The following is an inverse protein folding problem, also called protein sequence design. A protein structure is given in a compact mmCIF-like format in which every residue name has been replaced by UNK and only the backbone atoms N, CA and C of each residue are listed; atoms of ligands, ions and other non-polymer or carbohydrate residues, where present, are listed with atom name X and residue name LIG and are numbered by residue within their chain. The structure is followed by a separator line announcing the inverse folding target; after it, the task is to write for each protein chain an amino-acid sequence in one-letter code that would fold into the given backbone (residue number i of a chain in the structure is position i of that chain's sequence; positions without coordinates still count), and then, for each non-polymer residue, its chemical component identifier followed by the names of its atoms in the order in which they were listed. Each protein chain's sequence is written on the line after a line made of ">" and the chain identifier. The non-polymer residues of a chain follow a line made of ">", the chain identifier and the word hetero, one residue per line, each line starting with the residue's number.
data_IF_687607546474
#
_entry.id   IF_687607546474
#
_cell.length_a   1.000
_cell.length_b   1.000
_cell.length_c   1.000
_cell.angle_alpha   90.00
_cell.angle_beta   90.00
_cell.angle_gamma   90.00
#
_symmetry.space_group_name_H-M   'P 1'
#
loop_
_entity.id
_entity.type
_entity.pdbx_description
1 polymer ?
#
# COMPACT_ATOMS: atom_id res chain seq x y z
N UNK A 1 9.45 -10.56 9.44
CA UNK A 1 9.32 -8.92 8.68
C UNK A 1 8.95 -8.00 9.68
N UNK A 2 7.96 -8.26 11.02
CA UNK A 2 7.40 -7.42 11.49
C UNK A 2 8.42 -6.41 12.58
N UNK A 3 9.78 -7.39 13.50
CA UNK A 3 10.76 -6.87 13.80
C UNK A 3 11.67 -5.75 13.09
N UNK A 4 11.77 -6.64 11.75
CA UNK A 4 12.56 -5.75 10.72
C UNK A 4 12.41 -4.65 10.57
N UNK A 5 10.91 -4.28 10.26
CA UNK A 5 10.19 -2.84 10.09
C UNK A 5 10.23 -2.14 11.09
N UNK A 6 10.33 -2.73 12.42
CA UNK A 6 10.15 -2.07 14.24
C UNK A 6 11.41 -1.84 14.01
N UNK A 7 12.12 -2.37 13.55
CA UNK A 7 13.91 -2.14 13.61
C UNK A 7 14.32 -1.21 13.12
N UNK A 8 13.77 -0.48 11.59
CA UNK A 8 13.81 0.17 10.88
C UNK A 8 13.15 1.37 11.15
N UNK A 9 12.03 1.14 11.61
CA UNK A 9 11.32 2.79 11.66
C UNK A 9 11.82 3.36 13.00
N UNK A 10 12.81 2.66 13.97
CA UNK A 10 13.29 3.53 15.33
C UNK A 10 14.48 4.16 15.01
N UNK A 11 15.06 4.20 13.80
CA UNK A 11 16.16 4.82 13.10
C UNK A 11 15.57 5.92 12.48
N UNK A 12 14.20 6.34 12.34
CA UNK A 12 13.58 7.71 11.53
C UNK A 12 13.14 8.42 12.34
N UNK A 13 13.44 9.56 12.30
CA UNK A 13 12.39 10.49 13.18
C UNK A 13 11.45 11.08 12.48
N UNK A 14 10.32 11.09 13.60
CA UNK A 14 8.99 10.82 13.00
C UNK A 14 7.92 10.16 14.22
N UNK A 15 6.76 10.16 13.14
CA UNK A 15 5.61 9.05 14.05
C UNK A 15 5.47 7.83 13.62
N UNK A 16 6.17 6.31 14.17
CA UNK A 16 5.80 5.43 13.54
C UNK A 16 4.53 4.71 13.62
N UNK A 17 4.11 4.51 11.72
CA UNK A 17 2.67 3.83 11.62
C UNK A 17 2.26 2.57 12.79
N UNK A 18 1.46 2.44 13.31
CA UNK A 18 1.04 1.45 14.45
C UNK A 18 0.77 -0.03 12.88
N UNK A 19 1.42 -1.04 13.51
CA UNK A 19 1.70 -2.23 12.93
C UNK A 19 0.49 -2.63 12.07
N UNK A 20 -0.97 -2.12 12.59
CA UNK A 20 -2.60 -2.35 11.85
C UNK A 20 -2.82 -1.73 11.10
N UNK A 21 -1.84 -0.77 10.52
CA UNK A 21 -1.57 0.18 9.54
C UNK A 21 -1.00 -0.19 8.76
N UNK A 22 0.05 -1.20 8.69
CA UNK A 22 0.71 -1.52 7.69
C UNK A 22 0.13 -2.11 6.55
N UNK A 23 0.56 -1.38 5.25
CA UNK A 23 -0.26 -2.32 4.06
C UNK A 23 0.54 -2.26 2.56
N UNK A 24 0.14 -2.42 1.38
CA UNK A 24 0.71 -2.21 0.26
C UNK A 24 -0.53 -1.63 -0.17
N UNK A 25 -1.09 -0.82 -0.89
CA UNK A 25 -2.05 0.11 -1.76
C UNK A 25 -1.44 -0.59 -2.78
N UNK A 26 -2.67 -1.29 -3.34
CA UNK A 26 -2.58 -1.46 -4.81
C UNK A 26 -3.13 -0.78 -5.97
N UNK A 27 -4.26 0.53 -5.31
CA UNK A 27 -4.89 1.25 -6.41
C UNK A 27 -5.59 2.59 -5.17
N UNK A 28 -5.19 3.43 -5.44
CA UNK A 28 -6.02 4.46 -4.34
C UNK A 28 -7.41 4.95 -5.85
N UNK A 29 -8.19 4.89 -4.79
CA UNK A 29 -9.28 5.59 -5.52
C UNK A 29 -10.11 6.60 -5.16
N UNK A 30 -9.69 7.51 -4.31
CA UNK A 30 -10.54 8.89 -3.77
C UNK A 30 -11.70 8.92 -3.13
N UNK A 31 -12.39 9.73 -3.50
CA UNK A 31 -13.80 9.86 -3.15
C UNK A 31 -14.54 9.39 -4.10
N UNK A 32 -15.63 8.27 -3.09
CA UNK A 32 -16.48 7.62 -4.19
C UNK A 32 -17.44 7.81 -3.45
N UNK A 33 -18.92 7.82 -4.40
CA UNK A 33 -20.22 7.64 -4.01
C UNK A 33 -20.38 6.30 -3.03
N UNK A 34 -21.21 6.48 -1.84
CA UNK A 34 -20.99 5.57 -0.97
C UNK A 34 -22.46 4.39 -1.42
N UNK A 35 -23.22 5.07 -2.24
CA UNK A 35 -24.30 4.01 -2.67
C UNK A 35 -23.77 3.26 -3.65
N UNK A 36 -22.79 3.61 -4.43
CA UNK A 36 -21.66 2.61 -5.83
C UNK A 36 -20.55 1.64 -5.19
N UNK A 37 -20.36 1.98 -3.67
CA UNK A 37 -19.53 0.58 -3.13
C UNK A 37 -19.98 -0.47 -3.70
N UNK A 38 -21.36 -1.32 -3.16
CA UNK A 38 -21.29 -2.43 -3.76
C UNK A 38 -20.89 -2.81 -4.97
N UNK A 39 -21.41 -1.84 -6.07
CA UNK A 39 -20.12 -2.62 -7.23
C UNK A 39 -19.02 -2.74 -7.31
N UNK A 40 -18.15 -1.52 -6.76
CA UNK A 40 -16.85 -1.72 -6.80
C UNK A 40 -16.27 -3.39 -6.15
N UNK A 41 -17.37 -3.19 -5.04
CA UNK A 41 -17.05 -4.81 -4.25
C UNK A 41 -17.41 -5.88 -5.23
N UNK A 42 -18.53 -6.04 -6.17
CA UNK A 42 -18.48 -6.99 -6.52
C UNK A 42 -17.79 -7.22 -7.71
N UNK A 43 -16.74 -6.19 -8.15
CA UNK A 43 -15.85 -5.79 -9.45
C UNK A 43 -14.79 -6.37 -8.81
N UNK A 44 -14.30 -6.07 -7.52
CA UNK A 44 -13.39 -6.43 -6.77
C UNK A 44 -13.48 -8.08 -6.40
N UNK A 45 -14.89 -9.03 -6.13
CA UNK A 45 -15.10 -10.19 -6.37
C UNK A 45 -14.85 -11.11 -7.15
N UNK A 46 -14.45 -10.92 -8.28
CA UNK A 46 -14.51 -11.12 -9.36
C UNK A 46 -12.28 -11.32 -9.98
N UNK A 47 -11.88 -10.63 -9.01
CA UNK A 47 -10.57 -10.48 -9.53
C UNK A 47 -9.74 -12.04 -9.31
N UNK A 48 -9.18 -12.58 -9.57
CA UNK A 48 -8.06 -13.60 -9.53
C UNK A 48 -7.15 -13.09 -9.02
N UNK A 49 -6.56 -13.45 -8.17
CA UNK A 49 -5.19 -13.30 -7.46
C UNK A 49 -4.01 -14.70 -7.57
N UNK A 50 -3.14 -14.17 -8.23
CA UNK A 50 -2.19 -15.27 -8.42
C UNK A 50 -1.24 -14.84 -7.14
N UNK A 51 -0.96 -15.24 -5.98
CA UNK A 51 0.41 -15.34 -5.04
C UNK A 51 1.38 -14.72 -6.11
N UNK A 52 1.67 -14.28 -4.87
CA UNK A 52 3.21 -13.27 -5.58
C UNK A 52 3.94 -13.06 -4.57
N UNK A 53 5.20 -12.51 -4.43
CA UNK A 53 6.24 -12.24 -3.07
C UNK A 53 6.76 -11.31 -3.17
N UNK A 54 7.02 -9.97 -2.50
CA UNK A 54 7.89 -9.33 -1.99
C UNK A 54 8.63 -9.38 -1.73
N UNK A 55 10.12 -8.35 -2.25
CA UNK A 55 11.16 -8.36 -1.53
C UNK A 55 11.38 -6.78 -0.85
N UNK A 56 10.98 -6.31 0.08
CA UNK A 56 11.51 -4.77 0.94
C UNK A 56 13.11 -5.01 0.75
N UNK A 57 13.74 -4.06 0.28
CA UNK A 57 15.30 -4.00 -0.09
C UNK A 57 15.58 -2.37 0.46
N UNK A 58 14.74 -1.54 0.59
CA UNK A 58 15.08 -0.34 1.00
C UNK A 58 14.43 0.49 1.55
N UNK A 59 15.03 1.59 2.50
CA UNK A 59 13.94 2.37 3.20
C UNK A 59 14.56 3.90 2.27
N UNK A 60 13.50 4.48 1.86
CA UNK A 60 13.18 5.28 1.19
C UNK A 60 12.41 6.69 2.19
N UNK A 61 12.68 7.81 1.35
CA UNK A 61 11.80 9.24 2.75
C UNK A 61 11.69 9.65 0.90
N UNK A 62 10.18 9.83 1.09
CA UNK A 62 9.10 10.90 0.11
C UNK A 62 9.15 11.78 0.51
N UNK A 63 9.42 13.21 0.05
CA UNK A 63 9.59 14.59 0.37
C UNK A 63 8.01 14.96 0.41
N UNK A 64 7.15 14.03 0.10
CA UNK A 64 5.58 14.61 -0.40
C UNK A 64 4.53 12.90 -0.24
N UNK A 65 4.18 12.83 1.07
CA UNK A 65 3.74 13.48 2.18
C UNK A 65 4.71 13.55 3.41
N UNK A 66 6.21 13.25 2.97
CA UNK A 66 6.65 13.12 3.80
C UNK A 66 6.78 12.48 5.04
N UNK A 67 7.40 10.91 3.93
CA UNK A 67 6.92 9.98 4.75
C UNK A 67 8.15 8.78 4.46
N UNK A 68 8.92 7.87 5.62
CA UNK A 68 9.62 7.05 5.65
C UNK A 68 8.43 5.50 4.93
N UNK A 69 9.17 5.22 3.60
CA UNK A 69 8.41 4.11 3.14
C UNK A 69 9.63 2.62 3.28
N UNK A 70 9.17 1.61 3.05
CA UNK A 70 10.02 0.25 2.74
C UNK A 70 9.45 0.05 1.31
N UNK A 71 10.32 0.10 0.18
CA UNK A 71 10.01 -0.27 -1.39
C UNK A 71 10.54 -1.38 -1.71
N UNK A 72 10.10 -1.81 -2.80
CA UNK A 72 10.59 -3.25 -3.57
C UNK A 72 11.61 -2.41 -4.55
N UNK A 73 12.27 -2.76 -5.22
CA UNK A 73 13.15 -2.79 -6.30
C UNK A 73 12.48 -3.49 -7.97
N UNK A 74 11.96 -4.59 -7.06
CA UNK A 74 11.33 -5.27 -8.22
C UNK A 74 9.68 -5.55 -8.05
N UNK A 75 8.80 -5.20 -9.07
CA UNK A 75 7.48 -5.58 -9.12
C UNK A 75 7.17 -6.98 -9.95
N UNK A 76 6.99 -7.78 -9.39
CA UNK A 76 6.50 -9.42 -9.73
C UNK A 76 5.47 -9.22 -10.77
N UNK A 77 5.46 -10.05 -12.02
CA UNK A 77 4.53 -10.10 -12.78
C UNK A 77 2.95 -10.18 -12.58
N UNK A 78 3.18 -10.89 -11.56
CA UNK A 78 2.08 -11.47 -11.52
C UNK A 78 1.13 -10.26 -9.81
N UNK A 79 1.92 -9.52 -9.48
CA UNK A 79 1.81 -7.99 -8.83
C UNK A 79 1.44 -7.25 -10.15
N UNK A 80 1.75 -6.86 -11.12
CA UNK A 80 2.05 -5.74 -11.84
C UNK A 80 0.56 -5.93 -12.65
N UNK A 81 0.15 -7.62 -13.00
CA UNK A 81 -1.43 -7.96 -13.43
C UNK A 81 -2.08 -8.06 -12.53
N UNK A 82 -1.89 -7.69 -11.47
CA UNK A 82 -3.06 -7.85 -10.43
C UNK A 82 -4.04 -6.16 -10.48
N UNK A 83 -2.73 -5.42 -10.58
CA UNK A 83 -2.63 -3.43 -10.27
C UNK A 83 -3.17 -3.37 -11.77
N UNK A 84 -3.09 -4.11 -13.02
CA UNK A 84 -3.54 -3.80 -14.00
C UNK A 84 -5.53 -4.15 -14.43
N UNK A 85 -5.78 -5.04 -13.52
CA UNK A 85 -6.83 -5.92 -13.53
C UNK A 85 -7.88 -4.59 -12.65
N UNK A 86 -7.49 -4.08 -11.65
CA UNK A 86 -7.75 -3.57 -10.84
C UNK A 86 -8.00 -2.07 -11.66
N UNK A 87 -6.93 -1.23 -12.30
CA UNK A 87 -7.10 -0.33 -12.90
C UNK A 87 -7.90 -0.47 -13.84
N UNK A 88 -8.28 -1.47 -14.84
CA UNK A 88 -9.17 -1.60 -15.57
C UNK A 88 -11.08 -1.83 -15.12
N UNK A 89 -10.56 -2.85 -13.40
CA UNK A 89 -12.73 -2.11 -13.18
C UNK A 89 -12.51 -1.28 -12.18
N UNK A 90 -11.28 -0.22 -11.98
CA UNK A 90 -11.94 1.23 -11.91
C UNK A 90 -12.29 2.07 -12.94
N UNK A 91 -11.97 1.73 -14.08
CA UNK A 91 -12.58 2.43 -15.46
C UNK A 91 -14.06 2.16 -15.55
N UNK A 92 -14.04 0.76 -15.44
CA UNK A 92 -15.61 0.63 -15.54
C UNK A 92 -16.38 1.03 -14.87
N UNK A 93 -16.31 1.64 -13.37
CA UNK A 93 -17.06 2.43 -12.76
C UNK A 93 -16.64 3.85 -12.61
N UNK A 94 -15.86 4.17 -13.78
CA UNK A 94 -15.81 5.68 -13.79
C UNK A 94 -14.58 5.97 -12.95
N UNK A 95 -13.98 5.51 -12.60
CA UNK A 95 -12.64 6.08 -11.54
C UNK A 95 -11.29 6.41 -12.92
N UNK A 96 -10.64 7.34 -12.79
CA UNK A 96 -9.55 7.49 -13.51
C UNK A 96 -8.57 7.17 -12.75
N UNK A 97 -7.76 6.11 -12.66
CA UNK A 97 -6.79 5.45 -12.34
C UNK A 97 -5.41 6.34 -12.28
N UNK A 98 -4.27 6.66 -11.31
CA UNK A 98 -3.53 7.74 -11.29
C UNK A 98 -2.26 6.67 -12.22
N UNK A 99 -1.81 8.01 -13.13
CA UNK A 99 -0.95 7.84 -14.42
C UNK A 99 0.66 7.37 -14.03
N UNK A 100 1.19 6.78 -12.92
CA UNK A 100 2.17 6.48 -12.57
C UNK A 100 2.86 5.63 -12.45
N UNK A 101 4.23 4.79 -13.25
CA UNK A 101 4.54 3.82 -12.50
C UNK A 101 4.17 3.13 -10.99
N UNK A 102 3.56 1.78 -10.85
CA UNK A 102 3.08 1.37 -9.80
C UNK A 102 4.59 0.91 -8.64
N UNK A 103 5.03 1.67 -7.90
CA UNK A 103 5.85 1.18 -6.72
C UNK A 103 5.45 0.82 -5.48
N UNK A 104 5.26 -0.98 -5.22
CA UNK A 104 5.09 -1.19 -4.13
C UNK A 104 5.50 -0.98 -3.25
N UNK A 105 5.03 -0.64 -1.92
CA UNK A 105 5.73 -0.14 -0.52
C UNK A 105 4.72 -0.38 0.74
N UNK A 106 5.35 -0.01 1.71
CA UNK A 106 4.39 -0.15 2.78
C UNK A 106 5.82 1.15 3.53
N UNK A 107 4.62 1.70 4.24
CA UNK A 107 4.89 3.49 4.74
C UNK A 107 4.62 3.05 5.97
N UNK A 108 6.28 3.30 6.80
CA UNK A 108 6.41 3.51 8.41
C UNK A 108 6.59 4.26 9.47
N UNK A 109 6.55 5.31 8.62
CA UNK A 109 6.73 6.55 9.66
C UNK A 109 6.45 7.46 8.92
N UNK A 110 5.35 8.78 9.50
CA UNK A 110 5.14 9.91 8.61
C UNK A 110 5.44 11.12 10.04
N UNK A 111 5.28 12.08 9.01
CA UNK A 111 6.55 13.36 9.55
C UNK A 111 7.95 12.90 9.57
N UNK A 112 8.11 12.14 8.64
CA UNK A 112 9.36 11.49 8.47
C UNK A 112 10.51 13.11 8.42
N UNK A 113 11.91 13.09 8.94
CA UNK A 113 12.50 14.05 8.80
C UNK A 113 13.32 13.12 8.09
N UNK A 114 13.78 14.13 6.75
CA UNK A 114 14.68 13.75 5.46
C UNK A 114 15.89 13.21 5.86
N UNK A 115 15.86 11.76 4.95
CA UNK A 115 16.99 11.14 4.90
C UNK A 115 17.26 10.39 3.74
N UNK A 116 18.64 10.16 3.42
CA UNK A 116 18.93 9.36 2.02
C UNK A 116 18.49 8.35 2.04
N UNK A 117 17.83 7.53 0.60
CA UNK A 117 17.32 6.01 0.46
C UNK A 117 18.52 5.18 1.02
N UNK A 118 18.31 4.04 2.26
CA UNK A 118 18.96 2.64 2.39
C UNK A 118 18.34 2.00 2.09
N UNK A 119 19.81 1.13 1.29
CA UNK A 119 19.49 -0.60 1.37
C UNK A 119 19.50 -1.07 2.61
N UNK A 120 18.74 -2.15 3.09
CA UNK A 120 18.36 -2.86 4.00
C UNK A 120 19.90 -3.88 3.89
N UNK A 121 20.13 -3.96 5.15
CA UNK A 121 21.07 -4.75 5.80
C UNK A 121 20.52 -5.99 5.30
N UNK A 122 19.06 -6.48 5.73
CA UNK A 122 18.44 -7.78 5.82
C UNK A 122 17.11 -7.79 5.34
N UNK A 123 17.22 -7.76 3.78
CA UNK A 123 15.64 -7.68 3.31
C UNK A 123 14.38 -8.38 3.93
N UNK A 124 13.63 -7.80 3.35
CA UNK A 124 12.27 -8.27 4.24
C UNK A 124 11.48 -9.38 3.21
N UNK A 125 11.23 -10.21 2.88
CA UNK A 125 10.22 -10.94 1.83
C UNK A 125 9.07 -11.23 2.66
N UNK A 126 8.04 -10.58 1.40
CA UNK A 126 6.85 -11.07 2.11
C UNK A 126 5.62 -12.19 1.22
N UNK A 127 4.82 -13.07 1.44
CA UNK A 127 3.51 -13.34 0.32
C UNK A 127 2.38 -12.81 0.76
N UNK A 128 2.13 -12.46 -0.75
CA UNK A 128 0.61 -12.05 -0.79
C UNK A 128 -0.45 -12.82 -1.73
N UNK A 129 -1.69 -12.91 -1.11
CA UNK A 129 -2.18 -14.13 -1.58
C UNK A 129 -3.70 -13.12 -2.05
N UNK A 130 -3.97 -12.31 -1.30
CA UNK A 130 -5.18 -11.52 -1.29
C UNK A 130 -5.04 -10.17 -1.75
N UNK A 131 -6.11 -9.10 -1.37
CA UNK A 131 -6.23 -8.36 -1.28
C UNK A 131 -7.72 -7.70 -0.85
N UNK A 132 -7.90 -6.54 -0.22
CA UNK A 132 -9.08 -5.84 0.33
C UNK A 132 -9.76 -4.29 -0.35
N UNK A 133 -10.78 -4.29 -0.36
CA UNK A 133 -11.29 -2.90 -0.59
C UNK A 133 -11.39 -2.35 0.92
N UNK A 134 -10.79 -1.27 1.28
CA UNK A 134 -10.66 -0.43 2.36
C UNK A 134 -11.24 0.65 2.98
N UNK A 135 -11.97 1.40 3.33
CA UNK A 135 -12.24 2.40 3.86
C UNK A 135 -10.98 3.75 4.92
N UNK A 136 -10.56 4.74 4.36
CA UNK A 136 -9.84 4.90 5.25
C UNK A 136 -10.62 6.13 5.78
N UNK A 137 -10.00 6.11 7.28
CA UNK A 137 -11.51 6.80 8.43
C UNK A 137 -10.33 7.59 9.20
N UNK A 138 -10.41 8.94 9.18
CA UNK A 138 -9.53 9.68 10.31
C UNK A 138 -10.24 9.73 11.40
N UNK A 139 -9.62 9.86 12.76
CA UNK A 139 -10.06 9.89 13.55
C UNK A 139 -9.04 10.59 15.04
N UNK A 140 -8.97 10.91 16.29
CA UNK A 140 -8.04 11.16 16.99
C UNK A 140 -7.02 10.70 17.34
N UNK A 141 -6.69 9.47 16.76
CA UNK A 141 -5.25 8.52 16.92
C UNK A 141 -4.34 8.81 15.20
N UNK A 142 -5.33 9.57 13.81
CA UNK A 142 -4.42 9.24 13.22
C UNK A 142 -5.61 8.78 12.02
N UNK A 143 -4.96 8.05 10.51
CA UNK A 143 -5.81 7.45 10.18
C UNK A 143 -6.13 6.22 10.10
N UNK A 144 -6.80 5.39 9.97
CA UNK A 144 -7.52 3.94 10.36
C UNK A 144 -7.74 3.42 8.95
N UNK A 145 -7.44 2.00 9.08
CA UNK A 145 -8.47 1.48 7.11
C UNK A 145 -9.14 0.14 7.74
N UNK A 146 -10.56 0.26 7.21
CA UNK A 146 -11.34 -0.22 7.68
C UNK A 146 -11.79 -1.78 6.70
N UNK A 147 -11.93 -2.41 6.23
CA UNK A 147 -12.35 -3.08 5.75
C UNK A 147 -13.87 -3.44 4.94
N UNK A 148 -13.57 -2.94 3.74
CA UNK A 148 -15.84 -3.06 3.09
C UNK A 148 -15.90 -4.52 2.86
N UNK A 149 -17.28 -4.32 3.55
CA UNK A 149 -17.79 -5.84 2.92
C UNK A 149 -18.79 -5.60 2.32
N UNK A 150 -19.47 -6.71 1.59
CA UNK A 150 -20.19 -6.85 1.34
C UNK A 150 -21.43 -7.20 2.08
#
# INVERSE_FOLDING_TARGET
>A
MRDAINSVAKTVEGRAVDRRNWHVTLAFIGAFPSHRVPDLLERAAEIHVEPFRLNFDRLEYWPRPRVASLTAATVPPELQTLVDFLHSAMLDVGIEPEDRVYRPHITVVRGARAFATERLAQRSTTEWSSFELMESVSGPGGVSYVPLKQ
#
